data_IF_888090439619
#
_entry.id   IF_888090439619
#
_cell.length_a   1.000
_cell.length_b   1.000
_cell.length_c   1.000
_cell.angle_alpha   90.00
_cell.angle_beta   90.00
_cell.angle_gamma   90.00
#
_symmetry.space_group_name_H-M   'P 1'
#
loop_
_entity.id
_entity.type
_entity.pdbx_description
1 polymer ?
#
# COMPACT_ATOMS: atom_id res chain seq x y z
N UNK A 1 -6.15 51.53 38.41
CA UNK A 1 -5.51 50.28 37.27
C UNK A 1 -6.63 49.53 37.69
N UNK A 2 -7.10 49.33 35.85
CA UNK A 2 -7.86 48.73 35.62
C UNK A 2 -7.13 47.79 34.20
N UNK A 3 -6.27 46.39 34.40
CA UNK A 3 -5.89 46.03 33.31
C UNK A 3 -7.21 45.17 32.21
N UNK A 4 -7.02 45.79 31.18
CA UNK A 4 -7.68 45.08 29.92
C UNK A 4 -7.09 43.60 29.29
N UNK A 5 -7.53 42.82 29.45
CA UNK A 5 -7.04 41.71 28.52
C UNK A 5 -7.38 41.27 27.20
N UNK A 6 -6.57 41.88 26.96
CA UNK A 6 -6.95 41.52 25.19
C UNK A 6 -6.70 40.30 24.55
N UNK A 7 -7.67 39.80 24.17
CA UNK A 7 -8.03 38.45 23.61
C UNK A 7 -7.67 38.48 22.53
N UNK A 8 -6.65 37.90 22.04
CA UNK A 8 -6.01 38.00 19.93
C UNK A 8 -7.16 37.03 20.17
N UNK A 9 -8.07 36.45 19.88
CA UNK A 9 -8.43 35.65 18.19
C UNK A 9 -7.86 35.37 17.30
N UNK A 10 -6.53 33.97 17.44
CA UNK A 10 -6.26 33.58 16.61
C UNK A 10 -6.94 33.17 15.07
N UNK A 11 -7.35 33.62 14.32
CA UNK A 11 -7.62 33.38 13.01
C UNK A 11 -7.65 32.26 12.56
N UNK A 12 -7.31 31.03 12.42
CA UNK A 12 -6.99 30.19 11.87
C UNK A 12 -7.18 29.89 9.98
N UNK A 13 -6.80 30.83 9.54
CA UNK A 13 -6.94 30.64 8.32
C UNK A 13 -6.72 29.44 7.48
N UNK A 14 -7.23 28.33 7.63
CA UNK A 14 -7.03 27.47 6.74
C UNK A 14 -7.29 27.61 5.28
N UNK A 15 -6.05 28.27 4.81
CA UNK A 15 -5.87 28.29 3.37
C UNK A 15 -6.13 26.24 3.18
N UNK A 16 -7.02 26.05 2.58
CA UNK A 16 -7.20 24.92 1.35
C UNK A 16 -5.84 25.34 0.60
N UNK A 17 -5.13 24.83 0.36
CA UNK A 17 -4.21 24.92 -0.88
C UNK A 17 -4.67 23.71 -0.92
N UNK A 18 -5.85 23.82 -2.44
CA UNK A 18 -4.96 22.88 -3.75
C UNK A 18 -3.83 23.15 -3.80
N UNK A 19 -3.18 21.40 -3.41
CA UNK A 19 -1.59 21.11 -3.52
C UNK A 19 -2.23 20.91 -5.51
N UNK A 20 -2.12 21.85 -6.47
CA UNK A 20 -1.76 21.63 -7.58
C UNK A 20 -0.56 20.66 -7.97
N UNK A 21 -1.07 19.32 -7.71
CA UNK A 21 0.00 18.18 -8.00
C UNK A 21 -0.28 17.86 -9.87
N UNK A 22 0.89 18.60 -10.29
CA UNK A 22 1.38 18.84 -11.01
C UNK A 22 1.88 17.26 -11.87
N UNK A 23 1.24 16.54 -12.66
CA UNK A 23 2.05 14.88 -13.24
C UNK A 23 2.39 15.50 -14.42
N UNK A 24 4.04 14.73 -14.53
CA UNK A 24 4.65 14.64 -15.97
C UNK A 24 4.57 13.54 -16.42
N UNK A 25 4.27 13.34 -17.75
CA UNK A 25 4.08 12.23 -18.18
C UNK A 25 4.60 12.08 -19.90
N UNK A 26 5.58 11.16 -19.91
CA UNK A 26 6.38 11.02 -21.04
C UNK A 26 5.82 9.93 -21.74
N UNK A 27 5.03 10.15 -23.33
CA UNK A 27 4.51 8.97 -23.63
C UNK A 27 5.64 8.29 -24.87
N UNK A 28 6.04 7.20 -24.90
CA UNK A 28 6.44 5.98 -26.09
C UNK A 28 6.00 5.34 -27.07
N UNK A 29 5.37 5.79 -27.63
CA UNK A 29 4.48 4.74 -28.65
C UNK A 29 4.66 5.40 -30.07
N UNK A 30 3.30 5.17 -30.80
CA UNK A 30 3.11 5.18 -32.09
C UNK A 30 1.87 6.32 -32.84
N UNK A 31 1.40 5.31 -33.69
CA UNK A 31 -0.01 6.01 -34.06
C UNK A 31 -1.12 6.04 -33.33
N UNK A 32 -1.27 4.85 -32.91
CA UNK A 32 -2.26 4.51 -31.68
C UNK A 32 -2.34 5.75 -30.73
N UNK A 33 -1.17 5.97 -29.77
CA UNK A 33 -0.88 7.42 -29.18
C UNK A 33 -0.96 8.82 -30.09
N UNK A 34 -0.77 9.18 -31.08
CA UNK A 34 -0.83 10.33 -31.89
C UNK A 34 -2.04 10.33 -32.36
N UNK A 35 -2.51 9.49 -33.12
CA UNK A 35 -4.26 9.90 -33.15
C UNK A 35 -4.88 10.73 -32.26
N UNK A 36 -5.54 11.86 -33.15
CA UNK A 36 -6.32 12.62 -31.94
C UNK A 36 -6.12 13.75 -30.78
N UNK A 37 -4.33 13.04 -30.86
CA UNK A 37 -3.42 13.70 -30.00
C UNK A 37 -3.81 13.26 -28.47
N UNK A 38 -3.88 11.93 -28.24
CA UNK A 38 -4.19 11.51 -26.83
C UNK A 38 -3.81 12.03 -25.91
N UNK A 39 -2.52 12.11 -26.02
CA UNK A 39 -1.71 13.00 -24.76
C UNK A 39 -1.82 14.51 -24.35
N UNK A 40 -2.52 14.91 -25.25
CA UNK A 40 -3.41 16.47 -25.44
C UNK A 40 -4.67 16.21 -24.57
N UNK A 41 -5.58 15.45 -25.37
CA UNK A 41 -6.75 14.83 -24.97
C UNK A 41 -6.82 14.92 -23.30
N UNK A 42 -5.71 13.64 -22.70
CA UNK A 42 -5.84 13.68 -21.37
C UNK A 42 -5.22 14.23 -20.55
N UNK A 43 -4.35 15.72 -21.30
CA UNK A 43 -4.12 16.54 -20.38
C UNK A 43 -6.04 17.56 -20.35
N UNK A 44 -6.54 17.41 -21.46
CA UNK A 44 -7.29 18.39 -21.48
C UNK A 44 -8.74 17.63 -20.52
N UNK A 45 -8.70 16.43 -20.08
CA UNK A 45 -9.58 15.81 -19.19
C UNK A 45 -9.03 16.05 -17.52
N UNK A 46 -7.82 15.71 -17.42
CA UNK A 46 -7.09 16.60 -16.35
C UNK A 46 -7.61 17.83 -16.01
N UNK A 47 -7.62 18.48 -16.74
CA UNK A 47 -7.66 19.69 -16.81
C UNK A 47 -9.01 20.23 -15.79
N UNK A 48 -10.20 19.40 -16.87
CA UNK A 48 -11.29 19.56 -16.68
C UNK A 48 -11.82 19.53 -15.14
N UNK A 49 -10.77 18.42 -14.09
CA UNK A 49 -10.99 18.57 -12.70
C UNK A 49 -9.79 19.18 -12.19
N UNK A 50 -9.56 20.02 -12.57
CA UNK A 50 -8.62 20.90 -11.69
C UNK A 50 -7.01 20.62 -11.67
N UNK A 51 -6.81 19.98 -12.32
CA UNK A 51 -5.56 18.83 -12.14
C UNK A 51 -3.98 18.70 -13.44
N UNK A 52 -3.48 19.55 -13.47
CA UNK A 52 -2.41 19.93 -14.44
C UNK A 52 -1.54 18.50 -14.63
N UNK A 53 -1.66 18.22 -16.32
CA UNK A 53 -0.75 17.25 -16.27
C UNK A 53 0.35 17.99 -17.73
N UNK A 54 1.70 17.88 -17.64
CA UNK A 54 2.78 18.09 -18.43
C UNK A 54 2.87 16.78 -19.07
N UNK A 55 3.09 16.89 -20.67
CA UNK A 55 3.44 15.97 -21.43
C UNK A 55 4.54 16.27 -22.21
N UNK A 56 4.99 15.32 -22.70
CA UNK A 56 6.01 15.15 -24.08
C UNK A 56 5.95 13.45 -24.59
N UNK A 57 6.49 13.69 -25.66
CA UNK A 57 6.07 12.47 -26.71
C UNK A 57 7.29 12.06 -27.55
N UNK A 58 7.12 11.10 -28.15
CA UNK A 58 8.18 10.34 -29.47
C UNK A 58 6.87 9.22 -29.82
N UNK A 59 6.26 9.55 -30.95
CA UNK A 59 5.49 8.58 -31.89
C UNK A 59 5.71 8.18 -33.00
N UNK A 60 6.51 8.06 -33.28
CA UNK A 60 6.83 7.78 -34.92
C UNK A 60 5.91 6.50 -35.00
N UNK A 61 5.41 6.27 -36.63
CA UNK A 61 3.84 5.71 -37.04
C UNK A 61 4.48 4.57 -36.94
N UNK A 62 3.68 3.01 -36.89
CA UNK A 62 4.18 2.11 -36.61
C UNK A 62 5.64 1.29 -35.73
N UNK A 63 5.70 2.34 -34.79
CA UNK A 63 6.98 2.13 -34.00
C UNK A 63 6.90 1.24 -33.24
N UNK A 64 7.88 0.21 -32.41
CA UNK A 64 8.46 -0.80 -31.47
C UNK A 64 9.38 -0.44 -30.46
N UNK A 65 8.93 -1.08 -28.94
CA UNK A 65 9.33 -0.66 -27.62
C UNK A 65 11.15 -0.99 -28.41
N UNK A 66 11.55 -1.84 -29.06
CA UNK A 66 12.53 -2.14 -29.56
C UNK A 66 13.01 -0.75 -30.60
N UNK A 67 12.28 -0.20 -31.43
CA UNK A 67 12.60 0.81 -31.97
C UNK A 67 12.81 2.00 -30.96
N UNK A 68 12.24 2.59 -29.91
CA UNK A 68 12.30 3.31 -28.74
C UNK A 68 13.42 2.50 -27.92
N UNK A 69 14.33 1.93 -27.85
CA UNK A 69 14.89 1.08 -26.71
C UNK A 69 16.50 1.69 -27.41
N UNK A 70 16.44 2.17 -28.99
CA UNK A 70 17.67 2.88 -29.75
C UNK A 70 17.38 3.84 -29.88
N UNK A 71 16.26 4.64 -30.02
CA UNK A 71 15.64 5.83 -30.88
C UNK A 71 16.44 7.32 -29.75
N UNK A 72 17.44 7.73 -30.25
CA UNK A 72 17.69 9.15 -29.69
C UNK A 72 17.04 9.72 -28.92
N UNK A 73 15.97 10.29 -29.88
CA UNK A 73 14.66 10.82 -29.25
C UNK A 73 14.53 10.78 -28.13
N UNK A 74 13.78 9.33 -28.18
CA UNK A 74 13.21 8.70 -26.67
C UNK A 74 13.82 8.51 -25.43
N UNK A 75 15.30 8.39 -26.00
CA UNK A 75 16.65 8.37 -25.00
C UNK A 75 16.70 9.71 -24.22
N UNK A 76 16.82 10.82 -25.12
CA UNK A 76 17.19 11.89 -24.83
C UNK A 76 15.75 12.35 -23.55
N UNK A 77 14.98 12.05 -24.50
CA UNK A 77 13.69 12.63 -23.27
C UNK A 77 13.26 11.89 -22.16
N UNK A 78 13.92 10.65 -21.82
CA UNK A 78 13.74 9.94 -20.82
C UNK A 78 14.75 10.40 -20.17
N UNK A 79 16.06 10.67 -20.00
CA UNK A 79 16.97 11.45 -19.67
C UNK A 79 17.31 12.63 -18.95
N UNK A 80 16.06 13.45 -19.82
CA UNK A 80 15.75 14.85 -19.51
C UNK A 80 15.41 14.53 -17.78
N UNK A 81 14.70 13.14 -17.21
CA UNK A 81 14.38 13.25 -16.36
C UNK A 81 13.15 14.07 -15.66
N UNK A 82 12.92 13.88 -14.09
CA UNK A 82 11.94 14.61 -13.72
C UNK A 82 10.65 13.86 -14.30
N UNK A 83 10.09 12.85 -15.17
CA UNK A 83 8.76 11.88 -14.90
C UNK A 83 8.33 11.10 -14.29
N UNK A 84 6.78 12.15 -13.78
CA UNK A 84 5.99 11.10 -12.82
C UNK A 84 5.56 9.46 -13.35
N UNK A 85 5.77 9.89 -14.62
CA UNK A 85 5.36 8.62 -15.31
C UNK A 85 5.82 8.14 -16.88
N UNK A 86 6.26 7.06 -17.38
CA UNK A 86 6.43 6.94 -18.99
C UNK A 86 5.87 6.23 -19.34
N UNK A 87 4.79 6.33 -20.22
CA UNK A 87 3.99 5.45 -20.59
C UNK A 87 4.19 4.30 -22.12
N UNK A 88 4.47 3.46 -21.73
CA UNK A 88 5.21 2.97 -22.80
C UNK A 88 3.94 1.83 -23.65
N UNK A 89 4.40 2.40 -25.05
CA UNK A 89 2.93 1.27 -26.33
C UNK A 89 4.05 0.56 -26.87
N UNK A 90 3.80 -0.36 -27.35
CA UNK A 90 4.44 -1.45 -28.09
C UNK A 90 3.51 -1.44 -29.46
N UNK A 91 3.84 -1.48 -30.76
CA UNK A 91 3.09 -1.79 -31.87
C UNK A 91 1.85 -2.87 -31.62
N UNK A 92 1.11 -1.94 -32.72
CA UNK A 92 -0.71 -2.42 -32.79
C UNK A 92 -1.03 -4.17 -32.48
N UNK A 93 -0.37 -5.13 -33.18
CA UNK A 93 -0.60 -6.69 -33.26
C UNK A 93 0.85 -7.34 -32.88
N UNK A 94 2.33 -7.04 -32.43
CA UNK A 94 3.55 -7.74 -31.64
C UNK A 94 3.49 -8.39 -30.64
N UNK A 95 2.03 -7.68 -29.93
CA UNK A 95 1.65 -8.51 -28.27
C UNK A 95 1.09 -9.49 -28.63
N UNK A 96 0.03 -9.64 -29.85
CA UNK A 96 -0.72 -10.61 -29.74
C UNK A 96 -0.63 -11.77 -30.50
N UNK A 97 0.78 -11.56 -31.05
CA UNK A 97 1.12 -13.11 -31.46
C UNK A 97 1.80 -13.99 -30.72
N UNK A 98 2.41 -14.66 -31.25
CA UNK A 98 2.82 -16.57 -30.39
C UNK A 98 3.79 -16.10 -29.74
N UNK A 99 4.16 -16.96 -28.74
CA UNK A 99 4.64 -16.62 -27.28
C UNK A 99 6.36 -16.37 -28.23
N UNK A 100 6.79 -17.06 -28.55
CA UNK A 100 8.09 -17.36 -28.84
C UNK A 100 8.45 -16.14 -29.73
N UNK A 101 7.92 -15.26 -30.83
CA UNK A 101 7.66 -13.79 -30.97
C UNK A 101 8.10 -12.97 -30.10
N UNK A 102 7.06 -12.66 -29.09
CA UNK A 102 7.07 -12.03 -28.76
C UNK A 102 8.13 -11.93 -27.32
N UNK A 103 8.67 -13.06 -27.17
CA UNK A 103 9.68 -13.21 -26.00
C UNK A 103 11.26 -12.88 -26.36
N UNK A 104 11.07 -12.40 -27.79
CA UNK A 104 12.35 -12.25 -28.72
C UNK A 104 11.99 -10.75 -29.07
N UNK A 105 11.19 -10.25 -29.43
CA UNK A 105 10.85 -8.94 -30.24
C UNK A 105 10.27 -7.47 -29.28
N UNK A 106 9.34 -8.17 -28.09
CA UNK A 106 8.48 -7.33 -27.21
C UNK A 106 9.52 -7.07 -25.62
N UNK A 107 9.39 -8.72 -24.95
CA UNK A 107 9.93 -8.40 -23.65
C UNK A 107 11.41 -8.01 -22.99
N UNK A 108 12.19 -7.81 -24.06
CA UNK A 108 13.65 -7.60 -24.04
C UNK A 108 13.79 -6.46 -23.75
N UNK A 109 12.81 -5.67 -24.65
CA UNK A 109 13.20 -3.93 -24.91
C UNK A 109 12.17 -3.42 -23.91
N UNK A 110 10.93 -4.10 -23.67
CA UNK A 110 10.10 -3.51 -22.41
C UNK A 110 10.42 -3.85 -21.17
N UNK A 111 11.58 -4.65 -20.93
CA UNK A 111 12.97 -4.62 -19.83
C UNK A 111 13.47 -3.18 -19.68
N UNK A 112 14.60 -3.16 -21.27
CA UNK A 112 15.47 -2.45 -21.27
C UNK A 112 14.79 -0.97 -21.02
N UNK A 113 13.33 -0.38 -21.94
CA UNK A 113 13.15 0.74 -21.53
C UNK A 113 12.62 1.15 -20.15
N UNK A 114 12.30 -0.24 -19.22
CA UNK A 114 12.11 0.51 -17.87
C UNK A 114 12.97 0.52 -16.99
N UNK A 115 13.95 -0.34 -17.07
CA UNK A 115 15.32 -0.17 -16.15
C UNK A 115 16.32 1.17 -17.00
N UNK A 116 16.07 1.35 -17.85
CA UNK A 116 16.45 3.02 -18.71
C UNK A 116 15.64 4.23 -18.00
N UNK A 117 14.08 4.00 -17.73
CA UNK A 117 13.95 5.03 -17.14
C UNK A 117 13.73 4.92 -15.74
N UNK A 118 13.56 3.75 -15.01
CA UNK A 118 14.19 3.57 -13.41
C UNK A 118 15.58 4.02 -12.82
N UNK A 119 16.40 4.12 -13.73
CA UNK A 119 17.94 4.46 -13.64
C UNK A 119 17.87 5.97 -13.81
N UNK A 120 17.09 7.17 -14.19
CA UNK A 120 16.83 8.44 -14.36
C UNK A 120 15.92 9.18 -13.77
N UNK A 121 14.53 8.19 -13.46
CA UNK A 121 13.79 8.70 -12.81
C UNK A 121 13.06 7.55 -11.55
N UNK A 122 13.56 7.68 -10.56
CA UNK A 122 13.87 6.33 -9.46
C UNK A 122 12.74 6.39 -8.83
N UNK A 123 11.53 8.11 -9.12
CA UNK A 123 10.48 8.15 -8.79
C UNK A 123 9.25 7.79 -9.20
N UNK A 124 9.60 7.92 -11.12
CA UNK A 124 8.64 7.57 -11.64
C UNK A 124 8.20 6.58 -11.39
N UNK A 125 7.06 6.43 -12.28
CA UNK A 125 6.27 4.36 -12.75
C UNK A 125 6.26 4.27 -13.76
N UNK A 126 6.62 3.33 -14.44
CA UNK A 126 6.66 2.61 -16.07
C UNK A 126 4.99 1.76 -15.91
N UNK A 127 4.72 3.08 -16.98
CA UNK A 127 2.91 2.60 -17.45
C UNK A 127 2.86 1.64 -19.17
N UNK A 128 2.61 0.19 -18.72
CA UNK A 128 2.49 -0.25 -19.81
C UNK A 128 1.09 0.23 -20.64
N UNK A 129 1.07 0.59 -21.74
CA UNK A 129 -0.44 1.01 -22.17
C UNK A 129 -1.42 -0.39 -23.40
N UNK A 130 -1.60 -0.97 -22.77
CA UNK A 130 -2.64 -1.86 -22.93
C UNK A 130 -3.52 -1.61 -24.01
N UNK A 131 -3.31 -1.57 -25.40
CA UNK A 131 -3.98 -1.63 -26.31
C UNK A 131 -5.51 -2.51 -26.71
N UNK A 132 -6.02 -2.31 -27.68
CA UNK A 132 -7.39 -3.32 -28.33
C UNK A 132 -7.13 -4.09 -28.82
N UNK A 133 -7.77 -4.98 -29.03
CA UNK A 133 -7.99 -5.85 -30.23
C UNK A 133 -8.61 -4.92 -31.76
N UNK A 134 -8.20 -5.57 -33.24
CA UNK A 134 -8.57 -4.59 -33.71
C UNK A 134 -10.07 -4.84 -34.02
N UNK A 135 -10.80 -4.14 -34.96
CA UNK A 135 -12.61 -4.27 -34.66
C UNK A 135 -12.85 -5.69 -34.98
N UNK A 136 -12.24 -6.14 -36.54
CA UNK A 136 -12.68 -7.39 -36.75
C UNK A 136 -11.73 -8.56 -36.27
N UNK A 137 -10.84 -8.59 -35.71
CA UNK A 137 -9.28 -8.84 -35.01
C UNK A 137 -8.35 -8.52 -37.04
N UNK A 138 -7.13 -9.33 -36.83
CA UNK A 138 -6.35 -9.56 -37.52
C UNK A 138 -6.38 -10.14 -39.10
N UNK A 139 -7.25 -9.77 -39.80
CA UNK A 139 -7.14 -10.82 -40.87
C UNK A 139 -5.80 -10.87 -41.43
N UNK A 140 -5.14 -9.98 -41.65
CA UNK A 140 -3.88 -10.72 -42.57
C UNK A 140 -2.66 -11.90 -42.23
N UNK A 141 -2.97 -11.87 -40.15
CA UNK A 141 -2.15 -13.27 -39.92
C UNK A 141 -2.94 -14.01 -39.03
N UNK A 142 -4.59 -14.11 -39.53
CA UNK A 142 -5.11 -14.98 -39.07
C UNK A 142 -5.20 -16.40 -39.52
N UNK A 143 -4.52 -16.61 -41.01
CA UNK A 143 -4.19 -17.60 -41.52
C UNK A 143 -2.78 -18.76 -41.11
N UNK A 144 -2.08 -17.55 -39.82
CA UNK A 144 -0.90 -18.20 -39.16
C UNK A 144 -1.22 -18.78 -38.29
N UNK A 145 -1.83 -17.72 -37.68
CA UNK A 145 -2.13 -17.85 -35.80
C UNK A 145 -3.91 -17.51 -35.92
N UNK A 146 -4.49 -18.46 -35.80
CA UNK A 146 -5.89 -18.64 -35.98
C UNK A 146 -6.89 -17.68 -34.88
N UNK A 147 -6.39 -17.38 -33.62
CA UNK A 147 -6.83 -16.47 -32.13
C UNK A 147 -6.82 -15.34 -32.74
N UNK A 148 -6.10 -14.55 -34.29
CA UNK A 148 -6.04 -13.54 -34.44
C UNK A 148 -7.34 -13.00 -35.33
N UNK A 149 -8.03 -14.26 -35.62
CA UNK A 149 -9.15 -14.43 -36.14
C UNK A 149 -10.34 -13.15 -36.22
N UNK A 150 -10.66 -12.86 -34.68
CA UNK A 150 -11.24 -12.31 -34.40
C UNK A 150 -10.90 -10.86 -33.47
N UNK A 151 -11.66 -10.19 -32.88
CA UNK A 151 -11.50 -9.18 -31.76
C UNK A 151 -11.10 -9.50 -30.64
N UNK A 152 -12.04 -10.69 -29.92
CA UNK A 152 -11.97 -11.64 -28.49
C UNK A 152 -10.57 -11.94 -28.62
N UNK A 153 -10.23 -12.79 -29.29
CA UNK A 153 -9.02 -13.26 -29.41
C UNK A 153 -7.52 -12.68 -29.59
N UNK A 154 -7.76 -12.08 -30.54
CA UNK A 154 -6.61 -10.91 -30.65
C UNK A 154 -6.71 -9.69 -29.46
N UNK A 155 -7.09 -9.68 -28.82
CA UNK A 155 -7.71 -8.62 -27.62
C UNK A 155 -7.06 -9.48 -26.26
N UNK A 156 -7.52 -10.82 -26.12
CA UNK A 156 -7.51 -11.71 -25.08
C UNK A 156 -5.52 -11.89 -25.10
N UNK A 157 -5.20 -12.01 -26.00
CA UNK A 157 -3.71 -11.86 -26.53
C UNK A 157 -2.77 -10.68 -26.00
N UNK A 158 -3.45 -10.02 -26.75
CA UNK A 158 -3.07 -8.78 -26.15
C UNK A 158 -3.14 -8.11 -24.92
N UNK A 159 -4.19 -8.76 -24.23
CA UNK A 159 -4.49 -8.33 -22.71
C UNK A 159 -3.15 -9.02 -21.50
N UNK A 160 -3.25 -10.47 -21.84
CA UNK A 160 -2.52 -11.81 -21.56
C UNK A 160 -0.46 -11.05 -21.77
N UNK A 161 -0.46 -10.25 -22.99
CA UNK A 161 1.12 -9.88 -23.14
C UNK A 161 1.63 -8.69 -22.49
N UNK A 162 0.60 -7.47 -22.58
CA UNK A 162 0.60 -6.41 -21.60
C UNK A 162 0.79 -7.17 -20.56
N UNK A 163 -0.01 -7.36 -19.77
CA UNK A 163 0.29 -8.40 -18.06
C UNK A 163 1.22 -9.12 -17.90
N UNK A 164 1.45 -9.81 -18.92
CA UNK A 164 3.47 -9.93 -18.08
C UNK A 164 4.47 -9.38 -18.70
N UNK A 165 3.99 -8.41 -19.27
CA UNK A 165 5.30 -7.05 -19.49
C UNK A 165 4.98 -6.20 -17.69
N UNK A 166 3.70 -5.79 -17.21
CA UNK A 166 3.59 -5.46 -16.53
C UNK A 166 4.32 -6.45 -15.08
N UNK A 167 3.52 -7.44 -14.76
CA UNK A 167 3.92 -8.19 -13.96
C UNK A 167 5.70 -8.76 -13.99
N UNK A 168 6.34 -8.64 -15.32
CA UNK A 168 7.92 -8.98 -14.98
C UNK A 168 8.76 -7.58 -14.64
N UNK A 169 7.89 -6.40 -14.60
CA UNK A 169 8.62 -5.48 -14.66
C UNK A 169 8.24 -4.36 -13.70
N UNK A 170 7.28 -4.98 -12.39
CA UNK A 170 6.85 -4.57 -11.59
C UNK A 170 5.73 -3.10 -11.82
N UNK A 171 5.15 -2.90 -12.77
CA UNK A 171 5.18 -1.75 -13.47
C UNK A 171 3.39 -2.17 -13.91
N UNK A 172 2.88 -0.03 -13.80
CA UNK A 172 1.44 -0.12 -14.11
C UNK A 172 1.33 -0.24 -15.14
N UNK A 173 0.28 -1.47 -15.32
CA UNK A 173 -1.01 -1.99 -16.41
C UNK A 173 -2.00 -0.67 -16.85
N UNK A 174 -2.11 0.35 -17.78
CA UNK A 174 -3.08 1.03 -17.93
C UNK A 174 -3.80 0.18 -18.50
N UNK A 175 -5.11 0.29 -18.12
CA UNK A 175 -6.60 -1.45 -18.86
C UNK A 175 -7.24 -0.55 -19.61
N UNK A 176 -5.77 0.19 -21.06
CA UNK A 176 -7.30 0.92 -22.21
C UNK A 176 -7.93 -0.40 -23.07
N UNK A 177 -7.38 -1.23 -22.66
CA UNK A 177 -7.67 -2.68 -23.92
C UNK A 177 -9.51 -3.19 -23.22
N UNK A 178 -9.18 -3.12 -21.61
CA UNK A 178 -10.35 -4.11 -21.13
C UNK A 178 -11.41 -2.74 -20.73
N UNK A 179 -11.36 -1.40 -20.67
CA UNK A 179 -12.20 -0.38 -20.73
C UNK A 179 -12.71 -0.81 -22.42
N UNK A 180 -12.30 -0.48 -23.60
CA UNK A 180 -12.64 -0.95 -25.06
C UNK A 180 -13.68 -1.80 -24.85
N UNK A 181 -13.14 -2.79 -24.44
CA UNK A 181 -13.82 -4.52 -24.63
C UNK A 181 -15.79 -3.73 -23.51
N UNK A 182 -14.94 -3.66 -22.74
CA UNK A 182 -16.42 -3.28 -21.66
C UNK A 182 -17.18 -2.10 -22.74
N UNK A 183 -16.81 -1.37 -23.47
CA UNK A 183 -17.53 -0.72 -23.96
C UNK A 183 -18.46 -1.46 -25.20
N UNK A 184 -16.78 -2.01 -25.87
CA UNK A 184 -17.63 -2.95 -27.09
C UNK A 184 -19.11 -3.51 -26.68
N UNK A 185 -18.86 -4.25 -25.70
CA UNK A 185 -19.63 -5.69 -24.80
C UNK A 185 -21.19 -4.77 -24.20
N UNK A 186 -21.23 -3.53 -23.93
CA UNK A 186 -21.83 -3.30 -23.09
C UNK A 186 -23.07 -1.75 -24.21
N UNK A 187 -22.13 -1.19 -24.37
CA UNK A 187 -22.18 -0.14 -25.72
C UNK A 187 -21.86 -0.04 -26.75
N UNK A 188 -22.74 -1.02 -27.77
CA UNK A 188 -22.12 -1.28 -28.76
C UNK A 188 -22.10 -0.40 -29.68
N UNK A 189 -23.35 0.82 -29.44
CA UNK A 189 -23.52 1.92 -30.56
C UNK A 189 -22.68 2.84 -30.61
N UNK A 190 -21.59 2.93 -29.80
CA UNK A 190 -20.02 3.60 -29.58
C UNK A 190 -19.14 2.88 -30.41
N UNK A 191 -18.97 3.59 -31.76
CA UNK A 191 -18.31 3.85 -32.30
C UNK A 191 -16.79 4.21 -32.17
N UNK A 192 -16.21 2.84 -31.52
CA UNK A 192 -14.51 3.10 -31.07
C UNK A 192 -13.67 2.89 -32.23
N UNK A 193 -13.59 2.55 -33.39
CA UNK A 193 -13.22 2.77 -34.55
C UNK A 193 -12.58 3.49 -35.64
N UNK A 194 -12.00 4.13 -35.97
CA UNK A 194 -11.54 4.71 -37.31
C UNK A 194 -12.30 3.78 -38.67
N UNK A 195 -12.15 4.09 -39.70
CA UNK A 195 -12.79 3.40 -40.93
C UNK A 195 -11.82 2.19 -41.13
N UNK A 196 -10.49 2.49 -40.48
CA UNK A 196 -9.64 1.66 -41.25
C UNK A 196 -9.61 0.16 -39.83
N UNK A 197 -10.43 -0.21 -39.00
CA UNK A 197 -10.79 -1.34 -38.22
C UNK A 197 -9.75 -1.40 -36.97
N UNK A 198 -8.78 -0.30 -37.15
CA UNK A 198 -7.43 -0.13 -35.88
C UNK A 198 -7.51 0.84 -35.45
N UNK A 199 -7.35 2.37 -35.84
CA UNK A 199 -7.15 3.42 -34.98
C UNK A 199 -8.22 4.30 -33.72
N UNK A 200 -8.36 4.51 -33.39
CA UNK A 200 -9.40 5.13 -32.19
C UNK A 200 -10.04 6.26 -33.11
N UNK A 201 -11.19 6.13 -33.00
CA UNK A 201 -12.13 6.77 -32.76
C UNK A 201 -12.41 8.37 -31.91
N UNK A 202 -12.68 9.29 -31.84
CA UNK A 202 -12.43 10.41 -31.09
C UNK A 202 -12.99 9.78 -29.69
N UNK A 203 -14.35 9.50 -29.77
CA UNK A 203 -14.83 8.33 -28.71
C UNK A 203 -14.10 7.08 -28.68
N UNK A 204 -13.33 6.78 -28.98
CA UNK A 204 -12.10 5.37 -28.70
C UNK A 204 -10.61 6.12 -28.03
N UNK A 205 -10.20 7.50 -28.41
CA UNK A 205 -9.35 8.15 -27.76
C UNK A 205 -10.12 8.68 -26.22
N UNK A 206 -10.81 8.83 -26.37
CA UNK A 206 -11.45 9.69 -25.11
C UNK A 206 -11.94 8.42 -23.97
N UNK A 207 -12.13 7.43 -24.30
CA UNK A 207 -11.47 5.92 -23.80
C UNK A 207 -10.20 6.11 -22.75
N UNK A 208 -9.41 6.10 -23.91
CA UNK A 208 -7.99 5.69 -23.43
C UNK A 208 -7.89 7.07 -22.41
N UNK A 209 -7.95 8.16 -22.82
CA UNK A 209 -7.75 9.48 -21.82
C UNK A 209 -8.47 9.63 -20.29
N UNK A 210 -9.61 8.89 -20.42
CA UNK A 210 -9.95 8.27 -18.98
C UNK A 210 -9.62 7.39 -18.64
N UNK A 211 -9.34 6.72 -18.92
CA UNK A 211 -8.72 5.56 -18.43
C UNK A 211 -7.43 6.15 -18.10
N UNK A 212 -6.54 6.89 -18.46
CA UNK A 212 -5.67 7.51 -18.13
C UNK A 212 -5.59 8.41 -16.99
N UNK A 213 -6.57 9.01 -17.20
CA UNK A 213 -6.89 9.85 -15.65
C UNK A 213 -7.13 8.79 -14.68
N UNK A 214 -7.91 8.02 -14.62
CA UNK A 214 -8.29 6.76 -13.51
C UNK A 214 -7.33 6.24 -13.31
N UNK A 215 -6.45 6.02 -14.10
CA UNK A 215 -4.87 5.38 -13.61
C UNK A 215 -4.20 5.85 -12.68
N UNK A 216 -3.57 7.11 -13.82
CA UNK A 216 -2.51 7.98 -13.13
C UNK A 216 -2.83 9.10 -12.06
N UNK A 217 -4.07 9.40 -12.23
CA UNK A 217 -4.14 10.46 -10.73
C UNK A 217 -4.91 9.88 -9.68
N UNK A 218 -5.39 8.79 -9.89
CA UNK A 218 -6.16 7.82 -9.06
C UNK A 218 -7.26 8.63 -8.61
N UNK A 219 -8.36 9.07 -9.59
CA UNK A 219 -9.08 9.80 -9.46
C UNK A 219 -10.88 9.26 -9.98
N UNK A 220 -11.81 9.37 -9.47
CA UNK A 220 -12.79 9.27 -9.94
C UNK A 220 -13.34 10.02 -11.55
N UNK A 221 -13.23 9.24 -12.59
CA UNK A 221 -13.88 9.56 -14.15
C UNK A 221 -15.13 10.20 -14.06
N UNK A 222 -15.46 9.96 -13.24
CA UNK A 222 -17.02 10.42 -13.21
C UNK A 222 -17.33 12.26 -12.96
N UNK A 223 -16.11 12.63 -12.53
CA UNK A 223 -15.78 14.17 -12.07
C UNK A 223 -15.59 14.66 -13.45
N UNK A 224 -14.74 14.31 -14.49
CA UNK A 224 -14.59 14.79 -15.52
C UNK A 224 -15.88 15.51 -16.50
N UNK A 225 -15.45 17.25 -16.45
CA UNK A 225 -16.66 18.04 -16.97
C UNK A 225 -16.26 18.01 -18.58
N UNK A 226 -15.25 17.44 -19.38
CA UNK A 226 -14.12 17.86 -20.08
C UNK A 226 -14.89 16.37 -21.34
N UNK A 227 -15.50 16.87 -22.65
CA UNK A 227 -16.52 15.52 -23.01
C UNK A 227 -15.80 15.18 -24.65
N UNK A 228 -15.00 15.81 -25.06
CA UNK A 228 -13.70 15.57 -26.29
C UNK A 228 -14.86 16.17 -27.40
N UNK A 229 -15.99 16.74 -27.18
CA UNK A 229 -16.72 17.05 -28.51
C UNK A 229 -18.30 16.06 -28.62
N UNK A 230 -17.83 15.07 -27.60
CA UNK A 230 -19.00 14.13 -27.61
C UNK A 230 -20.18 14.21 -27.53
N UNK A 231 -20.87 13.81 -27.41
CA UNK A 231 -22.42 13.79 -27.16
C UNK A 231 -22.54 13.59 -25.69
N UNK A 232 -23.07 13.67 -24.62
CA UNK A 232 -23.11 13.98 -23.43
C UNK A 232 -23.71 12.82 -22.73
N UNK A 233 -24.41 11.66 -23.23
CA UNK A 233 -24.72 10.53 -22.87
C UNK A 233 -23.32 9.52 -23.36
N UNK A 234 -22.54 9.96 -24.23
CA UNK A 234 -21.86 9.14 -24.72
C UNK A 234 -20.07 9.18 -23.55
N UNK A 235 -20.10 10.67 -23.70
CA UNK A 235 -19.42 10.84 -22.73
C UNK A 235 -19.08 10.46 -21.35
N UNK A 236 -20.51 10.53 -20.98
CA UNK A 236 -20.89 9.41 -19.33
C UNK A 236 -20.68 7.99 -19.86
N UNK A 237 -20.91 7.51 -20.58
CA UNK A 237 -21.25 5.59 -20.83
C UNK A 237 -19.57 5.77 -20.84
N UNK A 238 -18.89 6.93 -21.48
CA UNK A 238 -17.52 6.23 -21.10
C UNK A 238 -16.63 6.51 -20.25
N UNK A 239 -16.99 7.49 -19.41
CA UNK A 239 -16.59 7.91 -17.63
C UNK A 239 -17.01 6.87 -17.26
N UNK A 240 -17.98 6.14 -16.96
CA UNK A 240 -18.41 5.18 -16.10
C UNK A 240 -17.86 3.78 -16.45
N UNK A 241 -17.78 3.56 -17.72
CA UNK A 241 -16.44 2.30 -17.81
C UNK A 241 -15.14 2.31 -17.65
N UNK A 242 -14.42 3.34 -17.52
CA UNK A 242 -13.30 3.87 -17.00
C UNK A 242 -13.78 3.75 -15.76
N UNK A 243 -14.70 4.19 -14.82
CA UNK A 243 -15.14 4.08 -13.31
C UNK A 243 -14.38 2.59 -13.10
N UNK A 244 -15.66 1.83 -13.19
CA UNK A 244 -16.20 0.48 -13.10
C UNK A 244 -14.87 -0.02 -13.58
N UNK A 245 -14.03 -0.41 -14.55
CA UNK A 245 -12.95 -1.63 -14.94
C UNK A 245 -11.61 -0.78 -14.06
N UNK A 246 -11.20 0.42 -14.19
CA UNK A 246 -10.23 0.85 -13.61
C UNK A 246 -10.21 1.25 -12.12
N UNK A 247 -10.46 2.66 -11.47
CA UNK A 247 -10.76 3.53 -10.48
C UNK A 247 -11.39 2.24 -9.75
N UNK A 248 -12.15 1.67 -9.37
CA UNK A 248 -12.75 0.63 -9.14
C UNK A 248 -12.29 -0.52 -9.00
N UNK A 249 -11.05 -0.75 -9.32
CA UNK A 249 -10.08 -2.17 -9.19
C UNK A 249 -8.95 -1.76 -9.46
N UNK A 250 -8.12 -0.16 -8.91
CA UNK A 250 -7.05 -0.21 -9.20
C UNK A 250 -5.58 -1.12 -9.38
N UNK A 251 -6.02 -1.84 -8.06
CA UNK A 251 -4.67 -2.80 -7.65
C UNK A 251 -4.76 -4.09 -8.31
N UNK A 252 -6.17 -4.17 -9.31
CA UNK A 252 -6.22 -5.44 -10.24
C UNK A 252 -4.95 -5.25 -11.65
N UNK A 253 -4.79 -3.69 -11.70
CA UNK A 253 -3.73 -3.22 -12.91
C UNK A 253 -2.05 -2.56 -12.50
N UNK A 254 -2.17 -3.00 -11.34
CA UNK A 254 -0.94 -2.18 -10.45
C UNK A 254 -0.91 -1.12 -10.07
N UNK A 255 -1.92 -0.59 -9.97
CA UNK A 255 -1.90 1.19 -9.61
C UNK A 255 -2.18 1.51 -8.22
N UNK A 256 -1.28 1.95 -7.64
CA UNK A 256 -1.50 1.90 -6.12
C UNK A 256 -0.29 1.14 -5.57
N UNK A 257 0.23 -0.02 -6.39
CA UNK A 257 0.72 -1.75 -5.50
C UNK A 257 2.17 -0.79 -4.98
N UNK A 258 2.84 -0.14 -5.46
CA UNK A 258 4.30 -0.13 -5.12
C UNK A 258 4.63 1.12 -4.23
N UNK A 259 3.70 2.02 -3.73
CA UNK A 259 3.11 3.18 -2.87
C UNK A 259 3.60 2.39 -1.64
N UNK A 260 4.74 3.23 -0.60
CA UNK A 260 4.62 3.17 0.53
C UNK A 260 3.34 2.80 1.84
N UNK A 261 3.76 1.42 2.63
CA UNK A 261 2.64 0.91 3.78
C UNK A 261 3.57 1.07 4.53
N UNK A 262 2.94 1.75 5.53
CA UNK A 262 3.62 2.07 6.87
C UNK A 262 2.90 1.00 7.95
N UNK A 263 3.35 0.34 8.56
CA UNK A 263 3.47 -1.17 9.52
C UNK A 263 4.41 -1.35 10.20
N UNK A 264 4.10 -1.76 11.64
CA UNK A 264 5.06 -2.02 12.73
C UNK A 264 4.66 -2.78 13.66
N UNK A 265 5.08 -3.45 14.49
CA UNK A 265 5.01 -4.24 15.51
C UNK A 265 6.12 -3.62 16.74
N UNK A 266 5.71 -4.30 18.30
CA UNK A 266 6.48 -3.94 18.99
C UNK A 266 6.77 -5.44 20.35
N UNK A 267 7.83 -5.57 21.33
CA UNK A 267 7.76 -5.93 22.20
C UNK A 267 8.89 -5.16 23.14
N UNK A 268 8.17 -5.71 24.47
CA UNK A 268 9.04 -5.45 25.21
C UNK A 268 10.43 -6.34 25.41
N UNK A 269 11.65 -5.32 25.75
CA UNK A 269 12.50 -6.10 26.06
C UNK A 269 13.05 -6.04 27.45
N UNK A 270 12.74 -4.91 28.01
CA UNK A 270 12.50 -4.34 29.34
C UNK A 270 11.21 -3.77 30.28
N UNK A 271 11.52 -3.68 31.27
CA UNK A 271 9.38 -2.68 32.26
C UNK A 271 9.40 -1.96 31.01
N UNK A 272 10.23 -0.80 30.78
CA UNK A 272 10.36 0.41 29.91
C UNK A 272 10.49 0.61 28.51
N UNK A 273 11.62 -0.91 28.29
CA UNK A 273 12.33 -0.56 26.71
C UNK A 273 11.46 -1.46 25.91
N UNK A 274 11.21 -0.60 24.65
CA UNK A 274 10.51 -1.70 23.71
C UNK A 274 11.44 -1.67 22.42
N UNK A 275 11.33 -2.53 21.68
CA UNK A 275 11.99 -2.55 20.64
C UNK A 275 11.00 -2.81 19.48
N UNK A 276 10.90 -1.90 18.97
CA UNK A 276 10.10 -2.00 17.17
C UNK A 276 10.24 -2.77 16.28
N UNK A 277 9.56 -3.33 15.01
CA UNK A 277 9.92 -4.40 14.32
C UNK A 277 9.10 -3.22 13.53
N UNK A 278 10.12 -2.85 12.12
CA UNK A 278 9.34 -2.19 11.01
C UNK A 278 9.11 -3.47 10.18
N UNK A 279 7.71 -2.94 10.11
CA UNK A 279 6.92 -4.14 8.61
C UNK A 279 6.66 -3.46 7.16
N UNK A 280 6.81 -2.24 7.12
CA UNK A 280 6.38 -0.88 6.26
C UNK A 280 7.26 -1.60 5.14
N UNK A 281 6.38 -1.56 3.85
CA UNK A 281 6.65 -2.16 2.74
C UNK A 281 6.52 -0.69 1.48
N UNK A 282 7.38 -0.85 0.42
CA UNK A 282 7.65 -0.06 -0.76
C UNK A 282 8.17 1.26 -0.26
N UNK A 283 8.93 1.27 1.19
CA UNK A 283 9.78 2.77 1.67
C UNK A 283 11.14 2.67 1.71
N UNK A 284 11.91 3.57 1.85
CA UNK A 284 13.78 3.53 1.75
C UNK A 284 13.68 4.38 2.81
N UNK A 285 12.66 5.16 3.69
CA UNK A 285 13.17 6.01 4.83
C UNK A 285 12.04 5.73 5.60
N UNK A 286 12.41 6.02 7.01
CA UNK A 286 11.49 6.18 8.28
C UNK A 286 11.66 7.45 9.10
N UNK A 287 10.38 8.03 9.71
CA UNK A 287 10.33 8.61 10.82
C UNK A 287 9.19 8.16 12.31
N UNK A 288 10.16 7.86 12.88
CA UNK A 288 9.45 7.69 14.07
C UNK A 288 8.84 8.36 15.10
N UNK A 289 8.08 8.43 15.54
CA UNK A 289 7.90 9.54 17.09
C UNK A 289 7.14 8.11 18.22
N UNK A 290 7.86 8.29 19.38
CA UNK A 290 7.54 7.66 20.18
C UNK A 290 6.45 8.37 21.26
N UNK A 291 5.61 9.39 21.10
CA UNK A 291 4.74 10.27 21.90
C UNK A 291 4.89 10.36 22.92
N UNK A 292 6.99 10.37 23.60
CA UNK A 292 6.77 11.17 24.75
C UNK A 292 8.01 12.18 24.23
N UNK A 293 8.22 13.02 23.24
CA UNK A 293 8.90 13.67 22.69
C UNK A 293 10.42 12.89 21.38
N UNK A 294 10.43 12.27 22.08
CA UNK A 294 11.48 11.57 21.18
C UNK A 294 11.38 11.24 19.70
N UNK A 295 12.24 10.93 19.04
CA UNK A 295 11.93 10.69 17.57
C UNK A 295 13.29 9.48 16.91
N UNK A 296 13.08 8.91 16.07
CA UNK A 296 14.39 7.87 15.48
C UNK A 296 13.84 7.95 14.17
N UNK A 297 14.60 7.43 13.17
CA UNK A 297 14.97 7.73 11.73
C UNK A 297 15.35 6.00 11.27
N UNK A 298 15.70 5.29 12.23
CA UNK A 298 16.30 3.69 12.15
C UNK A 298 15.46 3.20 11.57
N UNK A 299 15.64 1.93 10.81
CA UNK A 299 14.84 0.85 10.36
C UNK A 299 13.85 0.37 11.40
N UNK A 300 14.95 -0.13 12.25
CA UNK A 300 14.12 -0.69 13.18
C UNK A 300 15.01 -0.07 15.19
N UNK A 301 14.01 1.35 15.69
CA UNK A 301 14.68 1.09 16.76
C UNK A 301 14.08 0.61 17.80
N UNK A 302 14.82 0.56 18.94
CA UNK A 302 14.88 0.43 19.98
C UNK A 302 14.89 1.51 21.00
N UNK A 303 13.45 1.73 21.80
CA UNK A 303 13.03 3.07 22.82
C UNK A 303 13.26 3.11 24.23
N UNK A 304 13.84 3.40 25.18
CA UNK A 304 13.45 3.33 26.46
C UNK A 304 12.57 4.49 27.38
N UNK A 305 11.17 4.38 27.73
CA UNK A 305 10.49 5.65 28.37
C UNK A 305 10.98 5.71 29.70
N UNK A 306 10.93 7.06 29.46
CA UNK A 306 11.15 7.93 31.04
C UNK A 306 10.32 7.52 32.25
N UNK A 307 8.85 7.09 32.03
CA UNK A 307 7.76 7.50 32.84
C UNK A 307 6.94 6.52 32.61
N UNK A 308 6.03 5.77 33.14
CA UNK A 308 4.92 5.09 33.17
C UNK A 308 4.18 6.20 32.34
N UNK A 309 3.01 5.25 31.69
CA UNK A 309 1.71 5.97 30.54
C UNK A 309 1.15 5.34 29.36
N UNK A 310 0.64 6.34 28.96
CA UNK A 310 0.13 5.67 27.50
C UNK A 310 0.87 6.35 26.33
N UNK A 311 1.19 6.00 25.29
CA UNK A 311 2.53 6.64 24.61
C UNK A 311 1.45 6.30 23.12
N UNK A 312 1.32 7.15 22.51
CA UNK A 312 1.09 6.83 20.73
C UNK A 312 2.02 6.85 20.14
N UNK A 313 2.94 6.10 19.23
CA UNK A 313 3.63 5.59 18.80
C UNK A 313 3.45 6.25 17.38
N UNK A 314 4.42 6.54 16.29
CA UNK A 314 3.47 7.17 14.97
C UNK A 314 5.18 6.49 14.11
N UNK A 315 4.96 5.60 13.16
CA UNK A 315 5.58 5.51 12.22
C UNK A 315 5.15 6.55 10.70
N UNK A 316 5.92 7.00 10.55
CA UNK A 316 5.87 7.67 8.76
C UNK A 316 6.87 6.69 8.60
N UNK A 317 6.12 5.85 6.95
CA UNK A 317 7.48 5.01 5.91
C UNK A 317 7.26 6.00 4.56
N UNK A 318 7.91 6.22 4.22
CA UNK A 318 8.39 7.28 2.58
C UNK A 318 8.95 6.53 2.24
N UNK A 319 8.84 7.01 0.59
CA UNK A 319 9.65 7.02 -0.86
C UNK A 319 8.71 7.82 -1.85
N UNK A 320 10.11 8.55 -2.59
CA UNK A 320 9.62 9.85 -3.19
C UNK A 320 8.49 10.12 -3.43
N UNK A 321 8.21 11.21 -2.28
CA UNK A 321 7.57 11.94 -1.58
C UNK A 321 6.29 11.33 -1.37
N UNK A 322 6.33 10.38 -1.67
CA UNK A 322 4.69 9.84 -0.87
C UNK A 322 5.24 8.97 0.21
N UNK A 323 4.50 8.90 0.76
CA UNK A 323 4.32 8.63 2.51
C UNK A 323 2.83 7.89 3.50
N UNK A 324 3.44 6.91 4.20
CA UNK A 324 2.09 6.43 4.90
C UNK A 324 2.23 6.35 6.06
N UNK A 325 1.48 6.52 7.39
CA UNK A 325 1.92 6.53 8.34
C UNK A 325 0.84 5.51 9.28
N UNK A 326 1.26 5.13 10.30
CA UNK A 326 0.36 4.55 11.36
C UNK A 326 0.92 4.75 12.56
N UNK A 327 -0.02 4.65 13.52
CA UNK A 327 -0.19 4.48 14.47
C UNK A 327 -0.59 3.30 15.36
N UNK A 328 0.35 3.26 16.80
CA UNK A 328 -0.15 2.00 17.62
C UNK A 328 -0.05 2.58 19.22
N UNK A 329 -0.57 2.43 19.67
CA UNK A 329 -0.85 2.94 21.43
C UNK A 329 0.14 1.86 22.49
N UNK A 330 1.39 2.32 22.95
CA UNK A 330 1.98 1.52 23.93
C UNK A 330 1.54 1.79 25.20
N UNK A 331 1.19 1.19 26.54
CA UNK A 331 1.25 1.20 27.75
C UNK A 331 2.56 0.90 28.45
N UNK A 332 3.50 1.71 29.00
CA UNK A 332 4.64 1.70 29.66
C UNK A 332 4.26 1.41 31.37
N UNK A 333 4.30 0.51 32.38
CA UNK A 333 3.34 0.35 33.12
C UNK A 333 4.81 0.09 34.13
N UNK A 334 4.94 0.61 35.65
CA UNK A 334 5.61 0.54 36.60
C UNK A 334 5.81 -0.47 37.30
N UNK A 335 4.71 -1.62 37.05
CA UNK A 335 4.81 -2.43 37.61
C UNK A 335 6.16 -3.53 37.45
N UNK A 336 7.30 -3.23 37.62
CA UNK A 336 7.90 -3.86 37.89
C UNK A 336 8.08 -4.19 39.69
N UNK A 337 7.49 -5.12 39.73
CA UNK A 337 7.27 -5.80 41.50
C UNK A 337 8.46 -6.13 41.91
N UNK A 338 9.53 -4.97 41.80
CA UNK A 338 11.32 -5.60 42.53
C UNK A 338 10.89 -6.90 43.56
N UNK A 339 10.97 -7.84 43.20
CA UNK A 339 11.21 -9.11 43.59
C UNK A 339 12.48 -8.87 44.90
N UNK A 340 12.06 -8.39 46.12
CA UNK A 340 12.78 -8.19 46.73
C UNK A 340 13.32 -9.60 47.20
N UNK A 341 14.72 -9.65 46.65
CA UNK A 341 15.62 -11.19 47.28
C UNK A 341 15.32 -11.14 48.93
N UNK A 342 14.35 -11.46 49.82
CA UNK A 342 14.38 -11.56 51.06
C UNK A 342 15.04 -12.93 51.14
N UNK A 343 15.76 -12.94 52.20
CA UNK A 343 16.64 -13.49 52.86
C UNK A 343 16.16 -15.22 53.63
N UNK A 344 14.44 -14.80 53.14
CA UNK A 344 14.05 -15.81 54.33
C UNK A 344 13.01 -16.66 53.58
N UNK A 345 13.43 -17.25 52.20
CA UNK A 345 12.24 -17.49 51.56
C UNK A 345 11.42 -18.45 51.90
N UNK A 346 9.99 -18.65 51.96
CA UNK A 346 9.37 -20.11 52.40
C UNK A 346 8.90 -20.53 51.25
N UNK A 347 9.32 -21.81 51.06
CA UNK A 347 8.98 -22.94 49.59
C UNK A 347 7.66 -23.61 49.44
N UNK A 348 7.19 -23.22 48.63
CA UNK A 348 5.36 -23.29 48.20
C UNK A 348 5.84 -24.76 47.16
N UNK A 349 5.14 -25.58 47.45
CA UNK A 349 5.00 -26.92 45.98
C UNK A 349 3.96 -27.66 46.68
N UNK A 350 3.31 -28.29 45.28
CA UNK A 350 3.62 -27.90 43.09
C UNK A 350 3.38 -26.28 43.65
N UNK A 351 3.82 -25.82 42.33
CA UNK A 351 2.98 -24.42 41.50
C UNK A 351 3.43 -24.42 40.31
N UNK A 352 2.32 -25.18 39.82
CA UNK A 352 0.96 -24.79 39.96
C UNK A 352 0.11 -26.18 41.04
N UNK A 353 -0.56 -25.49 41.73
CA UNK A 353 -1.22 -26.38 43.17
C UNK A 353 -2.50 -26.93 42.21
N UNK A 354 -2.91 -27.95 42.58
CA UNK A 354 -4.17 -28.83 42.65
C UNK A 354 -5.39 -28.50 43.44
N UNK A 355 -4.97 -29.85 44.24
CA UNK A 355 -6.07 -29.65 45.68
C UNK A 355 -4.93 -29.50 46.96
N UNK A 356 -4.14 -29.06 47.17
CA UNK A 356 -2.72 -29.17 48.28
C UNK A 356 -1.62 -28.24 47.64
N UNK A 357 -1.34 -27.57 48.95
CA UNK A 357 -0.37 -26.95 48.37
C UNK A 357 0.98 -26.91 49.87
N UNK A 358 2.09 -27.44 49.69
CA UNK A 358 3.27 -27.75 50.59
C UNK A 358 3.77 -26.66 50.54
N UNK A 359 3.87 -26.65 51.98
CA UNK A 359 4.59 -24.91 52.90
C UNK A 359 5.72 -25.47 53.48
N UNK A 360 7.02 -25.08 53.35
CA UNK A 360 8.29 -25.52 53.93
C UNK A 360 9.49 -24.56 54.52
N UNK A 361 8.92 -24.57 55.71
CA UNK A 361 9.79 -23.75 56.77
C UNK A 361 10.16 -24.11 57.98
N UNK A 362 11.44 -23.14 58.20
CA UNK A 362 12.54 -23.29 59.35
C UNK A 362 12.08 -23.02 60.43
N UNK A 363 10.96 -22.12 60.50
CA UNK A 363 9.96 -21.85 62.17
C UNK A 363 8.58 -21.95 61.99
N UNK A 364 8.16 -22.17 63.29
CA UNK A 364 7.10 -21.92 63.68
C UNK A 364 6.09 -20.41 62.64
N UNK A 365 5.47 -20.64 62.03
CA UNK A 365 4.69 -19.22 61.71
C UNK A 365 3.21 -19.33 61.44
N UNK A 366 2.43 -17.91 61.04
CA UNK A 366 0.99 -17.86 60.81
C UNK A 366 0.71 -17.30 59.64
N UNK A 367 1.09 -18.33 58.37
CA UNK A 367 0.46 -17.72 57.31
C UNK A 367 -1.30 -17.55 56.88
N UNK A 368 -0.83 -16.57 56.08
CA UNK A 368 -2.22 -15.76 55.28
C UNK A 368 -2.08 -15.74 53.71
N UNK A 369 -3.26 -15.99 53.24
CA UNK A 369 -3.25 -16.44 51.86
C UNK A 369 -4.31 -15.21 51.15
N UNK A 370 -4.17 -14.88 50.27
CA UNK A 370 -4.60 -13.56 49.49
C UNK A 370 -5.22 -14.10 48.13
N UNK A 371 -5.88 -13.46 47.61
CA UNK A 371 -6.64 -13.62 46.54
C UNK A 371 -6.00 -12.64 45.23
N UNK A 372 -6.22 -12.52 44.24
CA UNK A 372 -5.68 -11.59 43.55
C UNK A 372 -5.67 -10.15 43.85
N UNK A 373 -7.16 -9.99 44.41
CA UNK A 373 -7.95 -8.30 44.47
C UNK A 373 -7.15 -8.18 45.78
N UNK A 374 -6.44 -9.00 46.27
CA UNK A 374 -6.41 -9.23 47.83
C UNK A 374 -6.83 -8.83 49.22
N UNK A 375 -7.86 -9.91 49.15
CA UNK A 375 -9.23 -10.62 49.48
C UNK A 375 -8.49 -11.72 50.18
N UNK A 376 -8.47 -11.49 52.18
CA UNK A 376 -7.85 -12.55 52.56
C UNK A 376 -8.96 -14.01 52.62
N UNK A 377 -8.39 -15.24 51.95
CA UNK A 377 -9.16 -16.44 51.80
C UNK A 377 -8.82 -17.35 52.85
N UNK A 378 -7.33 -17.01 53.34
CA UNK A 378 -7.14 -18.65 54.50
C UNK A 378 -6.18 -17.55 55.24
N UNK A 379 -6.43 -18.58 56.84
CA UNK A 379 -5.18 -18.28 57.70
C UNK A 379 -4.86 -19.30 58.56
N UNK A 380 -3.50 -19.35 58.55
CA UNK A 380 -3.46 -21.24 59.34
C UNK A 380 -1.92 -21.14 60.18
N UNK A 381 -1.52 -21.67 61.27
CA UNK A 381 -0.78 -21.96 62.04
C UNK A 381 0.27 -23.05 61.01
N UNK A 382 1.57 -22.97 60.55
CA UNK A 382 2.28 -24.20 60.74
C UNK A 382 3.44 -23.88 61.54
N UNK A 383 3.68 -25.23 61.68
CA UNK A 383 5.27 -25.86 62.37
C UNK A 383 6.34 -25.86 61.05
N UNK A 384 7.61 -25.58 61.66
CA UNK A 384 8.39 -26.09 61.06
C UNK A 384 8.84 -27.68 60.59
N UNK A 385 9.14 -27.40 59.24
CA UNK A 385 8.99 -28.06 58.73
C UNK A 385 8.27 -28.44 57.50
N UNK A 386 7.71 -29.38 56.86
CA UNK A 386 6.71 -29.50 55.65
C UNK A 386 5.34 -29.76 55.96
N UNK A 387 4.49 -28.40 55.88
CA UNK A 387 3.27 -28.86 56.33
C UNK A 387 2.22 -28.35 54.62
N UNK A 388 1.33 -29.55 54.79
CA UNK A 388 0.35 -29.49 53.70
C UNK A 388 -0.81 -28.77 53.95
N UNK A 389 -1.17 -27.83 52.99
CA UNK A 389 -2.42 -26.84 53.34
C UNK A 389 -3.26 -27.17 51.98
N UNK A 390 -4.68 -27.88 52.59
CA UNK A 390 -5.76 -27.68 51.21
C UNK A 390 -6.18 -26.18 51.40
N UNK A 391 -6.30 -26.75 49.65
CA UNK A 391 -6.87 -25.42 48.60
C UNK A 391 -7.90 -25.57 47.72
N UNK A 392 -8.46 -27.11 48.06
CA UNK A 392 -9.41 -27.67 47.32
C UNK A 392 -10.52 -26.61 46.95
N UNK A 393 -10.86 -25.51 48.39
CA UNK A 393 -12.25 -24.92 48.11
C UNK A 393 -11.65 -23.63 47.36
N UNK A 394 -10.34 -23.18 47.22
CA UNK A 394 -10.12 -21.59 46.62
C UNK A 394 -10.22 -21.95 45.05
N UNK A 395 -10.99 -20.80 44.61
CA UNK A 395 -11.31 -20.88 42.70
C UNK A 395 -9.91 -21.06 41.91
N UNK A 396 -9.97 -21.41 40.73
CA UNK A 396 -8.86 -21.25 40.21
C UNK A 396 -8.31 -19.90 40.08
N UNK A 397 -6.89 -19.24 39.84
CA UNK A 397 -6.37 -18.31 39.89
C UNK A 397 -5.41 -18.24 40.98
N UNK A 398 -4.40 -16.92 40.74
CA UNK A 398 -3.32 -16.19 41.23
C UNK A 398 -3.06 -16.10 42.92
N UNK A 399 -2.81 -16.47 43.36
CA UNK A 399 -2.77 -16.86 44.87
C UNK A 399 -1.50 -15.80 45.85
N UNK A 400 -1.57 -15.24 46.97
CA UNK A 400 -0.56 -14.71 47.57
C UNK A 400 -0.05 -15.68 48.98
N UNK A 401 0.76 -15.93 49.53
CA UNK A 401 0.68 -16.43 50.78
C UNK A 401 1.72 -15.47 51.23
N UNK A 402 1.01 -15.39 53.00
CA UNK A 402 2.08 -14.07 53.30
C UNK A 402 2.42 -14.72 54.68
N UNK A 403 3.23 -14.48 55.38
CA UNK A 403 3.65 -14.79 56.92
C UNK A 403 3.59 -13.94 58.10
N UNK A 404 3.78 -13.67 58.93
CA UNK A 404 3.66 -12.92 60.30
C UNK A 404 5.18 -12.62 60.62
N UNK A 405 5.98 -13.28 59.87
CA UNK A 405 7.49 -12.67 60.17
C UNK A 405 7.91 -11.70 58.31
N UNK A 406 6.78 -11.32 58.11
CA UNK A 406 6.83 -10.58 57.15
C UNK A 406 7.42 -11.58 55.84
N UNK A 407 7.54 -12.82 55.67
CA UNK A 407 8.08 -13.39 54.18
C UNK A 407 6.82 -12.87 53.16
N UNK A 408 6.57 -13.53 52.27
CA UNK A 408 5.62 -13.53 51.16
C UNK A 408 6.12 -14.21 50.19
N UNK A 409 5.45 -15.18 49.30
CA UNK A 409 4.87 -15.99 48.24
C UNK A 409 4.67 -15.90 47.34
N UNK A 410 4.17 -16.55 46.12
CA UNK A 410 2.76 -16.59 45.39
C UNK A 410 2.57 -18.00 44.66
N UNK A 411 1.43 -18.56 43.91
CA UNK A 411 1.24 -19.98 43.41
C UNK A 411 -0.08 -19.92 42.58
N UNK A 412 -0.10 -20.35 42.37
CA UNK A 412 -1.29 -20.70 40.97
C UNK A 412 -1.95 -21.93 41.39
N UNK A 413 -3.31 -21.66 41.41
CA UNK A 413 -4.29 -23.05 41.73
C UNK A 413 -4.89 -23.11 40.40
N UNK A 414 -4.76 -24.25 39.91
CA UNK A 414 -5.09 -24.98 38.81
C UNK A 414 -6.29 -26.20 38.90
#
# INVERSE_FOLDING_TARGET
MRLLSIFSMFMLCTAVYAQNNTKRVLFLGNSYTEVNNLPQMFTQVALSTGDTIITDKNTPGGYTLMGHSTNVSSLTKIQAGNWDYMVLQEQSQLPSFGIEQVKNEVFPFAFALDSIFNSYNPCGETVFYMTWGRKNGDASNCPYFPVLCTYEGMDSMLNLRYRMMADSNNAILSPVGAVWNYIRKNHPEIELYQADESHPSVAGTYAAACTFYAALLKKDPTLITFSAYLQNNVANKIKDAAKLVVFDSLLKWHIGEYIPKAKFSFNFSETKKIEFSNQSTNATSYLWSFGDGDTSTLYQPNHTYASSGKYTVRLIAQKCNQYDTTYQEVQISSVGVNEHSSINKINVFPNPAKNTLTVSTNNNLQIKIYNALGSLVLTQSIDKGENTIDISRLPLGLYFLYTDKGNYTKFVKK
#
